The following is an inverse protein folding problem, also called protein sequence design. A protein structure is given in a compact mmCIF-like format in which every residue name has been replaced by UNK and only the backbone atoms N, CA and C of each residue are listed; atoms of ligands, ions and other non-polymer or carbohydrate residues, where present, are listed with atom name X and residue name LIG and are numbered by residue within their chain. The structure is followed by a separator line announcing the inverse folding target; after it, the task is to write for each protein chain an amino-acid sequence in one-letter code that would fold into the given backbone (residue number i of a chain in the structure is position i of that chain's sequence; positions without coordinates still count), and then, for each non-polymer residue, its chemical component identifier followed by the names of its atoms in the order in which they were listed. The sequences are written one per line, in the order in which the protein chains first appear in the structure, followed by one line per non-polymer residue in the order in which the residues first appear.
data_IF_287900145158
#
_entry.id   IF_287900145158
#
_cell.length_a   1.000
_cell.length_b   1.000
_cell.length_c   1.000
_cell.angle_alpha   90.00
_cell.angle_beta   90.00
_cell.angle_gamma   90.00
#
_symmetry.space_group_name_H-M   'P 1'
#
loop_
_entity.id
_entity.type
_entity.pdbx_description
1 polymer ?
#
# COMPACT_ATOMS: atom_id res chain seq x y z
N UNK A 1 -2.62 33.86 -11.08
CA UNK A 1 -1.89 33.48 -9.46
C UNK A 1 -2.13 32.93 -8.86
N UNK A 2 -1.60 31.20 -8.91
CA UNK A 2 -2.34 30.23 -8.40
C UNK A 2 -1.56 30.21 -6.71
N UNK A 3 -2.72 30.50 -5.67
CA UNK A 3 -2.43 30.91 -4.49
C UNK A 3 -1.82 29.42 -3.98
N UNK A 4 -0.97 29.08 -3.84
CA UNK A 4 -0.25 27.73 -3.88
C UNK A 4 -0.36 28.13 -2.00
N UNK A 5 -1.24 27.53 -1.19
CA UNK A 5 -1.57 27.43 0.21
C UNK A 5 0.09 26.72 0.57
N UNK A 6 0.51 26.93 1.30
CA UNK A 6 2.03 26.79 1.86
C UNK A 6 1.70 24.86 2.58
N UNK A 7 0.58 24.88 2.86
CA UNK A 7 0.18 23.84 3.45
C UNK A 7 0.50 22.43 2.41
N UNK A 8 -0.05 23.11 1.11
CA UNK A 8 -0.06 22.34 -0.22
C UNK A 8 1.29 21.80 -0.76
N UNK A 9 2.04 22.40 -0.44
CA UNK A 9 3.52 22.24 -0.90
C UNK A 9 4.28 20.70 -0.19
N UNK A 10 3.86 21.55 0.94
CA UNK A 10 4.55 20.50 2.26
C UNK A 10 4.02 19.45 2.43
N UNK A 11 2.82 18.58 2.04
CA UNK A 11 2.32 17.69 1.78
C UNK A 11 2.77 16.92 0.62
N UNK A 12 2.75 17.76 -0.32
CA UNK A 12 2.96 17.00 -1.27
C UNK A 12 5.09 16.46 -1.63
N UNK A 13 5.62 17.40 -0.86
CA UNK A 13 6.64 17.11 -0.63
C UNK A 13 6.57 15.67 0.39
N UNK A 14 5.81 15.67 1.56
CA UNK A 14 5.39 14.42 2.29
C UNK A 14 5.32 13.29 1.53
N UNK A 15 4.48 13.42 0.56
CA UNK A 15 4.07 12.23 -0.11
C UNK A 15 4.91 11.65 -0.94
N UNK A 16 6.20 12.45 -1.45
CA UNK A 16 7.15 11.83 -2.67
C UNK A 16 8.14 11.49 -1.41
N UNK A 17 8.30 11.89 -0.71
CA UNK A 17 9.40 11.11 0.45
C UNK A 17 9.01 10.04 0.91
N UNK A 18 7.60 9.58 1.11
CA UNK A 18 6.63 8.63 1.65
C UNK A 18 6.48 7.55 0.98
N UNK A 19 6.46 7.95 -0.28
CA UNK A 19 6.24 7.24 -1.60
C UNK A 19 8.22 6.74 -1.77
N UNK A 20 8.76 7.48 -1.85
CA UNK A 20 10.31 7.03 -2.67
C UNK A 20 10.51 6.02 -0.88
N UNK A 21 10.52 5.99 -0.02
CA UNK A 21 10.69 5.61 1.09
C UNK A 21 10.25 4.07 0.94
N UNK A 22 8.80 4.18 0.55
CA UNK A 22 8.63 2.85 0.12
C UNK A 22 9.17 1.76 -1.07
N UNK A 23 9.40 3.13 -2.31
CA UNK A 23 10.25 2.03 -3.44
C UNK A 23 11.84 2.28 -2.81
N UNK A 24 12.57 2.84 -2.06
CA UNK A 24 13.87 2.37 -1.67
C UNK A 24 13.46 1.04 -0.80
N UNK A 25 12.53 0.89 0.29
CA UNK A 25 13.00 0.04 1.37
C UNK A 25 13.53 0.92 2.65
N UNK A 26 13.54 1.97 2.23
CA UNK A 26 14.17 2.83 3.54
C UNK A 26 14.25 3.86 3.45
N UNK A 27 14.73 4.99 4.76
CA UNK A 27 14.36 6.09 4.47
C UNK A 27 13.28 7.33 5.06
N UNK A 28 12.07 6.30 6.39
CA UNK A 28 11.02 6.56 6.27
C UNK A 28 10.94 8.29 7.50
N UNK A 29 12.38 7.53 8.26
CA UNK A 29 12.93 8.87 9.14
C UNK A 29 12.45 10.30 8.63
N UNK A 30 13.43 10.80 7.75
CA UNK A 30 12.31 11.78 6.53
C UNK A 30 11.25 12.24 6.61
N UNK A 31 10.73 11.31 6.64
CA UNK A 31 9.08 12.12 6.74
C UNK A 31 7.98 11.09 7.62
N UNK A 32 8.93 10.44 8.97
CA UNK A 32 7.82 10.09 9.73
C UNK A 32 8.38 10.56 10.96
N UNK A 33 7.41 10.30 12.01
CA UNK A 33 8.24 10.45 13.57
C UNK A 33 8.80 8.98 14.09
N UNK A 34 9.79 9.38 15.21
CA UNK A 34 10.98 8.08 15.33
C UNK A 34 9.64 7.15 16.12
N UNK A 35 8.43 7.49 16.40
CA UNK A 35 7.50 6.30 16.93
C UNK A 35 6.13 6.20 15.87
N UNK A 36 6.56 6.32 14.82
CA UNK A 36 5.62 6.12 13.95
C UNK A 36 4.45 4.59 14.23
N UNK A 37 3.13 4.97 14.17
CA UNK A 37 2.60 3.85 13.86
C UNK A 37 2.05 3.30 12.46
N UNK A 38 2.18 1.96 12.27
CA UNK A 38 2.16 1.92 10.75
C UNK A 38 0.94 0.37 10.46
N UNK A 39 0.06 0.30 10.06
CA UNK A 39 -1.31 -0.80 9.69
C UNK A 39 -1.19 -0.75 8.05
N UNK A 40 -1.25 -2.29 7.73
CA UNK A 40 -2.04 -2.52 6.79
C UNK A 40 -2.08 -4.20 6.46
N UNK A 41 -2.88 -4.70 5.41
CA UNK A 41 -3.27 -6.03 5.39
C UNK A 41 -2.44 -7.17 5.59
N UNK A 42 -1.08 -6.72 5.24
CA UNK A 42 0.01 -7.76 5.02
C UNK A 42 0.86 -7.39 6.69
N UNK A 43 0.46 -6.42 7.09
CA UNK A 43 1.46 -6.62 9.05
C UNK A 43 0.29 -7.02 9.66
N UNK A 44 1.02 -8.12 10.16
CA UNK A 44 0.17 -9.60 10.97
C UNK A 44 -0.29 -8.40 12.07
N UNK A 45 0.57 -7.68 12.63
CA UNK A 45 0.07 -6.78 14.07
C UNK A 45 0.44 -5.52 13.62
N UNK A 46 0.07 -4.38 14.12
CA UNK A 46 0.96 -2.80 14.03
C UNK A 46 1.85 -2.75 14.72
N UNK A 47 2.82 -2.17 13.67
CA UNK A 47 3.91 -1.69 13.68
C UNK A 47 4.17 -0.38 14.80
N UNK A 48 5.35 -0.27 15.10
CA UNK A 48 5.75 0.36 15.96
C UNK A 48 7.07 0.89 15.50
N UNK A 49 7.62 2.26 15.27
CA UNK A 49 8.83 2.71 14.88
C UNK A 49 9.13 2.73 13.52
N UNK A 50 10.29 3.47 13.55
CA UNK A 50 10.32 3.44 11.96
C UNK A 50 11.50 2.29 11.27
N UNK A 51 12.21 1.60 12.51
CA UNK A 51 12.79 0.07 11.88
C UNK A 51 11.73 -0.97 11.91
N UNK A 52 10.90 -0.99 12.44
CA UNK A 52 9.84 -1.80 12.21
C UNK A 52 9.05 -1.42 10.97
N UNK A 53 8.63 -0.30 10.67
CA UNK A 53 8.01 0.27 9.15
C UNK A 53 9.42 -0.03 7.91
N UNK A 54 10.71 -0.21 8.30
CA UNK A 54 11.69 -0.29 7.31
C UNK A 54 12.19 -2.40 7.32
N UNK A 55 11.81 -3.04 8.29
CA UNK A 55 11.23 -4.12 8.24
C UNK A 55 10.45 -4.67 7.36
N UNK A 56 9.04 -4.11 7.28
CA UNK A 56 8.09 -4.20 6.78
C UNK A 56 8.35 -4.16 5.30
N UNK A 57 8.97 -2.94 5.13
CA UNK A 57 9.24 -1.77 3.80
C UNK A 57 10.03 -3.54 2.84
N UNK A 58 11.52 -4.13 3.64
CA UNK A 58 12.37 -4.82 3.41
C UNK A 58 11.30 -6.05 2.80
N UNK A 59 10.38 -6.47 3.68
CA UNK A 59 9.55 -7.51 2.96
C UNK A 59 9.12 -7.68 1.68
N UNK A 60 8.19 -6.66 1.67
CA UNK A 60 7.41 -5.97 0.37
C UNK A 60 9.21 -6.31 -0.88
N UNK A 61 10.76 -5.59 -0.30
CA UNK A 61 11.26 -6.06 -1.62
C UNK A 61 11.63 -6.98 -2.17
N UNK A 62 11.64 -7.75 -0.92
CA UNK A 62 11.40 -9.03 -1.29
C UNK A 62 10.65 -10.07 -2.17
N UNK A 63 9.45 -9.38 -1.71
CA UNK A 63 8.90 -10.11 -2.50
C UNK A 63 8.58 -9.30 -3.93
N UNK A 64 8.58 -8.43 -4.09
CA UNK A 64 8.98 -7.43 -5.22
C UNK A 64 10.11 -6.78 -5.38
N UNK A 65 11.45 -7.70 -6.29
CA UNK A 65 12.31 -7.15 -6.15
C UNK A 65 12.99 -5.75 -7.02
N UNK A 66 11.66 -5.24 -7.95
CA UNK A 66 11.67 -4.22 -8.77
C UNK A 66 10.20 -3.31 -8.60
N UNK A 67 10.24 -3.29 -7.20
CA UNK A 67 8.67 -2.74 -6.75
C UNK A 67 9.35 -0.85 -6.81
N UNK A 68 8.34 -0.22 -7.31
CA UNK A 68 8.10 0.98 -7.09
C UNK A 68 6.54 1.31 -7.03
N UNK A 69 6.72 2.73 -6.05
CA UNK A 69 5.58 3.26 -5.50
C UNK A 69 5.76 4.50 -5.87
N UNK A 70 4.21 5.14 -6.51
CA UNK A 70 4.68 6.41 -6.81
C UNK A 70 3.13 7.20 -6.61
N UNK A 71 2.81 8.28 -6.33
CA UNK A 71 1.52 8.83 -6.11
C UNK A 71 0.96 8.67 -7.83
N UNK A 72 -0.75 8.67 -7.34
CA UNK A 72 -1.24 8.57 -8.45
C UNK A 72 -2.72 9.90 -8.29
N UNK A 73 -2.24 10.58 -7.67
CA UNK A 73 -3.32 11.54 -7.38
C UNK A 73 -2.29 13.04 -6.47
N UNK A 74 -2.79 14.03 -6.65
CA UNK A 74 -2.37 15.10 -5.50
C UNK A 74 -2.56 15.04 -3.85
N UNK A 75 -1.56 15.06 -3.17
CA UNK A 75 -2.19 14.41 -1.76
C UNK A 75 -2.92 15.51 -0.64
N UNK A 76 -3.94 15.06 -0.12
CA UNK A 76 -4.74 15.65 0.67
C UNK A 76 -4.80 15.73 2.17
N UNK A 77 -4.84 17.10 2.54
CA UNK A 77 -4.41 17.44 3.86
C UNK A 77 -5.95 17.81 4.41
N UNK A 78 -6.12 17.67 5.70
CA UNK A 78 -6.54 18.74 6.29
C UNK A 78 -6.76 18.70 7.94
N UNK A 79 -5.90 19.69 8.48
CA UNK A 79 -5.51 20.07 9.76
C UNK A 79 -4.43 18.65 9.81
N UNK A 80 -4.59 18.37 10.80
CA UNK A 80 -3.72 16.86 10.89
C UNK A 80 -3.52 15.85 10.45
N UNK A 81 -4.67 15.04 9.50
CA UNK A 81 -5.13 14.22 8.87
C UNK A 81 -4.53 14.41 7.71
N UNK A 82 -3.97 13.03 6.77
CA UNK A 82 -3.51 13.05 5.08
C UNK A 82 -4.23 12.24 4.57
N UNK A 83 -4.58 11.82 3.10
CA UNK A 83 -4.64 11.06 2.30
C UNK A 83 -3.40 10.77 1.49
N UNK A 84 -2.96 9.98 1.45
CA UNK A 84 -1.65 10.10 -0.02
C UNK A 84 -2.19 8.58 -1.10
N UNK A 85 -3.36 8.92 -2.07
CA UNK A 85 -3.41 8.06 -3.11
C UNK A 85 -1.87 7.40 -4.02
N UNK A 86 -1.81 6.48 -4.49
CA UNK A 86 -0.71 5.55 -4.68
C UNK A 86 -1.11 4.79 -5.63
N UNK A 87 0.29 3.74 -6.16
CA UNK A 87 0.34 2.81 -7.14
C UNK A 87 1.30 2.05 -6.92
N UNK A 88 1.28 0.88 -6.61
CA UNK A 88 2.79 0.26 -6.33
C UNK A 88 2.55 -0.31 -7.72
N UNK A 89 3.69 -0.69 -8.41
CA UNK A 89 3.92 -1.85 -9.73
C UNK A 89 5.40 -2.59 -9.21
N UNK A 90 5.31 -3.87 -9.89
CA UNK A 90 6.13 -4.77 -9.38
C UNK A 90 6.06 -6.05 -9.95
N UNK A 91 6.84 -7.25 -10.13
CA UNK A 91 6.87 -9.05 -10.14
C UNK A 91 7.05 -9.68 -8.78
N UNK A 92 5.86 -10.26 -8.74
CA UNK A 92 6.14 -11.06 -7.58
C UNK A 92 7.33 -11.82 -7.97
N UNK A 93 8.70 -11.70 -7.35
CA UNK A 93 9.51 -13.28 -7.72
C UNK A 93 9.74 -14.18 -6.19
N UNK A 94 9.43 -12.87 -4.95
CA UNK A 94 9.89 -13.77 -3.66
C UNK A 94 8.47 -14.59 -3.45
N UNK A 95 8.31 -15.12 -1.86
CA UNK A 95 7.28 -15.34 -0.78
C UNK A 95 6.51 -13.90 -0.30
N UNK A 96 5.42 -13.71 -0.51
CA UNK A 96 4.29 -12.82 -0.17
C UNK A 96 3.77 -13.44 1.46
N UNK A 97 3.79 -13.38 2.07
CA UNK A 97 2.88 -14.11 3.36
C UNK A 97 3.19 -15.12 3.63
N UNK A 98 2.29 -15.99 2.86
CA UNK A 98 2.14 -17.81 2.64
C UNK A 98 2.09 -18.05 0.83
N UNK A 99 2.35 -17.14 0.19
CA UNK A 99 1.99 -17.45 -0.86
C UNK A 99 3.24 -17.26 -1.96
N UNK A 100 3.67 -18.61 -2.14
CA UNK A 100 4.83 -18.35 -3.51
C UNK A 100 5.04 -17.53 -3.99
N UNK A 101 6.23 -17.51 -4.67
CA UNK A 101 6.30 -16.78 -6.02
C UNK A 101 5.49 -17.06 -7.50
N UNK A 102 4.91 -16.27 -7.84
CA UNK A 102 4.24 -16.17 -8.83
C UNK A 102 4.77 -15.79 -10.30
N UNK A 103 5.72 -14.91 -10.13
CA UNK A 103 6.20 -14.32 -11.44
C UNK A 103 5.49 -13.55 -12.18
N UNK A 104 4.66 -13.42 -11.92
CA UNK A 104 3.45 -12.33 -12.15
C UNK A 104 3.38 -10.97 -12.06
N UNK A 105 3.69 -9.47 -13.14
CA UNK A 105 3.71 -8.48 -12.64
C UNK A 105 2.57 -8.02 -12.28
N UNK A 106 2.45 -6.87 -11.27
CA UNK A 106 1.59 -6.55 -10.69
C UNK A 106 1.27 -4.64 -10.88
N UNK A 107 0.26 -4.66 -10.96
CA UNK A 107 -0.44 -3.00 -10.71
C UNK A 107 -1.55 -2.77 -9.26
N UNK A 108 -1.16 -2.75 -8.38
CA UNK A 108 -1.70 -2.12 -6.85
C UNK A 108 -2.05 -0.73 -6.56
N UNK A 109 -3.31 -0.48 -6.48
CA UNK A 109 -3.88 0.71 -6.17
C UNK A 109 -4.16 0.73 -4.96
N UNK A 110 -4.40 1.92 -4.22
CA UNK A 110 -4.34 2.06 -2.61
C UNK A 110 -4.22 3.57 -2.50
N UNK A 111 -4.30 4.06 -1.12
CA UNK A 111 -4.49 4.67 -0.73
C UNK A 111 -3.53 4.74 0.92
N UNK A 112 -3.03 5.41 1.28
CA UNK A 112 -2.48 6.16 2.69
C UNK A 112 -3.18 6.94 3.50
N UNK A 113 -3.80 6.41 4.64
CA UNK A 113 -4.58 7.20 5.28
C UNK A 113 -3.65 8.13 6.39
N UNK A 114 -3.30 8.97 7.01
CA UNK A 114 -1.91 9.46 7.89
C UNK A 114 -3.03 10.68 8.99
N UNK A 115 -2.18 10.07 10.03
CA UNK A 115 -2.18 11.22 10.92
C UNK A 115 -0.70 11.86 11.19
N UNK A 116 -0.87 13.09 11.40
CA UNK A 116 0.59 14.42 11.19
C UNK A 116 0.81 14.82 12.60
N UNK A 117 2.28 14.99 12.71
CA UNK A 117 2.21 15.86 14.01
C UNK A 117 3.71 16.40 13.53
N UNK A 118 3.71 17.66 13.88
CA UNK A 118 4.67 18.43 13.50
C UNK A 118 5.30 18.52 11.82
N UNK A 119 4.47 18.26 10.69
CA UNK A 119 4.78 18.07 9.79
C UNK A 119 5.14 16.81 9.36
N UNK A 120 5.20 15.77 10.30
CA UNK A 120 5.50 14.03 10.13
C UNK A 120 4.70 12.98 10.01
N UNK A 121 4.79 12.27 9.83
CA UNK A 121 3.67 10.95 9.80
C UNK A 121 4.11 10.31 11.06
N UNK A 122 3.17 10.38 11.98
CA UNK A 122 3.07 10.18 13.49
C UNK A 122 2.04 8.59 13.17
N UNK A 123 1.70 8.79 12.54
CA UNK A 123 0.71 7.26 12.31
C UNK A 123 0.29 6.79 10.35
N UNK A 124 0.48 5.92 10.33
CA UNK A 124 -0.22 5.59 8.57
C UNK A 124 -1.20 4.47 8.63
N UNK A 125 -1.84 4.50 7.72
CA UNK A 125 -2.72 2.98 8.06
C UNK A 125 -2.92 3.08 6.19
N UNK A 126 -2.68 1.84 5.43
CA UNK A 126 -2.71 1.34 3.98
C UNK A 126 -4.11 0.43 4.16
N UNK A 127 -4.52 0.98 2.88
CA UNK A 127 -5.61 0.46 2.03
C UNK A 127 -5.55 0.08 0.87
N UNK A 128 -5.32 -1.26 0.37
CA UNK A 128 -5.15 -1.52 -1.13
C UNK A 128 -6.44 -2.49 -1.95
N UNK A 129 -6.71 -2.60 -3.18
CA UNK A 129 -7.56 -3.69 -3.86
C UNK A 129 -6.65 -4.90 -3.45
N UNK A 130 -7.20 -5.47 -3.03
CA UNK A 130 -6.59 -6.92 -2.11
C UNK A 130 -7.07 -7.87 -3.18
N UNK A 131 -8.36 -7.79 -3.70
CA UNK A 131 -9.29 -8.63 -4.73
C UNK A 131 -8.32 -8.37 -6.02
N UNK A 132 -8.06 -7.39 -6.72
CA UNK A 132 -7.40 -6.90 -8.06
C UNK A 132 -6.00 -7.87 -7.96
N UNK A 133 -5.39 -7.58 -6.32
CA UNK A 133 -4.27 -8.01 -6.71
C UNK A 133 -4.36 -9.31 -6.54
N UNK A 134 -5.02 -9.97 -5.44
CA UNK A 134 -5.25 -11.25 -6.02
C UNK A 134 -5.53 -12.34 -7.00
N UNK A 135 -6.25 -11.54 -7.84
CA UNK A 135 -6.66 -12.14 -9.11
C UNK A 135 -5.53 -11.37 -10.13
N UNK A 136 -4.88 -10.71 -10.28
CA UNK A 136 -3.74 -10.33 -11.24
C UNK A 136 -2.47 -11.66 -10.89
N UNK A 137 -2.47 -12.06 -9.78
CA UNK A 137 -1.62 -12.85 -8.98
C UNK A 137 -1.89 -14.28 -9.70
N UNK A 138 -3.16 -14.64 -9.69
CA UNK A 138 -3.92 -15.75 -10.38
C UNK A 138 -4.09 -16.59 -9.43
N UNK A 139 -4.48 -15.75 -8.13
CA UNK A 139 -5.04 -16.72 -7.08
C UNK A 139 -6.60 -16.46 -6.88
N UNK A 140 -6.87 -16.08 -7.54
CA UNK A 140 -8.39 -15.71 -7.21
C UNK A 140 -9.01 -15.58 -8.94
N UNK A 141 -10.12 -16.19 -9.24
CA UNK A 141 -10.79 -16.01 -10.85
C UNK A 141 -11.14 -14.62 -11.22
N UNK A 142 -10.86 -14.36 -12.32
CA UNK A 142 -11.78 -13.05 -12.98
C UNK A 142 -12.89 -12.63 -12.84
N UNK A 143 -13.17 -11.40 -12.05
CA UNK A 143 -14.80 -10.89 -12.13
C UNK A 143 -15.51 -11.15 -13.18
N UNK A 144 -16.70 -12.23 -12.78
CA UNK A 144 -17.54 -12.65 -14.20
C UNK A 144 -17.23 -13.83 -15.15
N UNK A 145 -16.09 -13.99 -14.76
CA UNK A 145 -15.85 -15.71 -15.08
C UNK A 145 -16.37 -16.76 -14.92
N UNK A 146 -15.82 -17.92 -15.62
CA UNK A 146 -16.60 -19.09 -15.43
C UNK A 146 -16.22 -19.95 -14.24
N UNK A 147 -14.55 -19.28 -13.34
CA UNK A 147 -13.98 -19.49 -12.64
C UNK A 147 -15.17 -19.19 -11.15
N UNK A 148 -14.98 -17.58 -10.84
CA UNK A 148 -15.67 -16.94 -9.76
C UNK A 148 -17.15 -17.73 -9.25
N UNK A 149 -18.19 -18.18 -10.66
CA UNK A 149 -19.19 -19.03 -11.19
C UNK A 149 -19.36 -19.85 -10.02
N UNK A 150 -17.87 -20.97 -10.50
CA UNK A 150 -17.41 -22.72 -9.99
C UNK A 150 -17.62 -22.21 -8.21
N UNK A 151 -16.06 -20.90 -8.04
CA UNK A 151 -15.87 -20.22 -6.76
C UNK A 151 -17.48 -20.19 -5.80
N UNK A 152 -18.15 -19.87 -6.39
CA UNK A 152 -19.81 -19.17 -5.64
C UNK A 152 -20.65 -20.49 -5.52
N UNK A 153 -20.33 -21.35 -6.26
CA UNK A 153 -20.92 -22.99 -6.70
C UNK A 153 -21.09 -23.43 -5.19
N UNK A 154 -19.41 -23.80 -5.06
CA UNK A 154 -18.51 -24.65 -3.92
C UNK A 154 -18.91 -23.86 -3.30
N UNK A 155 -19.14 -22.59 -2.37
CA UNK A 155 -19.86 -21.85 -1.34
C UNK A 155 -21.27 -21.73 -1.23
N UNK A 156 -21.90 -22.36 -1.91
CA UNK A 156 -23.33 -22.44 -1.63
C UNK A 156 -24.13 -21.44 -2.24
N UNK A 157 -23.47 -20.79 -2.93
CA UNK A 157 -24.33 -19.18 -3.01
C UNK A 157 -25.48 -19.68 -4.29
N UNK A 158 -24.63 -20.52 -5.60
CA UNK A 158 -25.75 -20.75 -6.34
C UNK A 158 -26.20 -22.09 -6.32
N UNK A 159 -26.83 -22.50 -5.22
CA UNK A 159 -27.67 -23.85 -4.97
C UNK A 159 -29.05 -23.63 -4.22
N UNK A 160 -29.96 -22.13 -4.73
CA UNK A 160 -31.00 -22.19 -3.75
C UNK A 160 -31.75 -22.85 -4.86
N UNK A 161 -32.89 -23.68 -4.69
CA UNK A 161 -34.25 -24.20 -5.48
C UNK A 161 -34.77 -22.71 -5.06
#
# INVERSE_FOLDING_TARGET
MSDLHPERADIDVLAERWTGAWTEGSGFSACCTGDVGYEDPFAQIPLEGVEALEGHARKLHQAFPDVRVVTTAPALVRGDHGCIPWKLTGTQRGELAMLPATDQFVTLHGLHYLELTDGLIRRARGFLDLYDGATQLGLLPEKGGLGEAALLMIRGFGLRR
#
